data_IF_884650946732
#
_entry.id   IF_884650946732
#
_cell.length_a   1.000
_cell.length_b   1.000
_cell.length_c   1.000
_cell.angle_alpha   90.00
_cell.angle_beta   90.00
_cell.angle_gamma   90.00
#
_symmetry.space_group_name_H-M   'P 1'
#
loop_
_entity.id
_entity.type
_entity.pdbx_description
1 polymer ?
#
# COMPACT_ATOMS: atom_id res chain seq x y z
N UNK A 1 0.46 -6.07 -27.25
CA UNK A 1 0.94 -4.73 -26.84
C UNK A 1 2.03 -5.66 -25.49
N UNK A 2 2.77 -4.95 -24.92
CA UNK A 2 2.96 -5.47 -23.61
C UNK A 2 2.78 -4.58 -22.51
N UNK A 3 2.73 -4.98 -20.98
CA UNK A 3 2.57 -3.90 -20.16
C UNK A 3 3.49 -3.91 -19.34
N UNK A 4 4.13 -2.63 -18.68
CA UNK A 4 5.25 -2.43 -18.00
C UNK A 4 4.45 -2.62 -16.37
N UNK A 5 4.69 -3.57 -15.50
CA UNK A 5 4.25 -3.54 -14.59
C UNK A 5 5.00 -3.20 -13.66
N UNK A 6 5.37 -2.12 -12.66
CA UNK A 6 6.16 -1.61 -11.52
C UNK A 6 5.76 -2.27 -10.17
N UNK A 7 6.51 -2.26 -9.22
CA UNK A 7 5.98 -2.90 -8.22
C UNK A 7 6.90 -1.89 -7.02
N UNK A 8 6.03 -1.43 -6.38
CA UNK A 8 6.77 -1.33 -4.66
C UNK A 8 6.94 0.55 -4.15
N UNK A 9 7.42 0.81 -3.80
CA UNK A 9 7.68 2.03 -3.22
C UNK A 9 8.99 2.58 -3.64
N UNK A 10 10.04 1.37 -3.98
CA UNK A 10 11.21 1.39 -4.48
C UNK A 10 11.77 2.28 -5.81
N UNK A 11 10.47 1.90 -6.60
CA UNK A 11 10.53 2.00 -7.90
C UNK A 11 9.54 3.51 -8.49
N UNK A 12 9.21 4.39 -7.19
CA UNK A 12 8.22 5.03 -7.25
C UNK A 12 8.37 6.34 -8.35
N UNK A 13 9.01 6.68 -8.82
CA UNK A 13 10.05 7.68 -9.67
C UNK A 13 10.20 6.94 -11.64
N UNK A 14 9.99 5.78 -11.77
CA UNK A 14 10.42 5.00 -12.93
C UNK A 14 9.03 5.33 -13.57
N UNK A 15 7.78 5.36 -13.29
CA UNK A 15 7.00 5.57 -14.39
C UNK A 15 7.06 6.59 -15.02
N UNK A 16 7.36 7.97 -14.58
CA UNK A 16 7.31 9.00 -15.32
C UNK A 16 8.73 9.01 -16.28
N UNK A 17 9.99 8.82 -15.24
CA UNK A 17 11.15 8.09 -16.62
C UNK A 17 10.91 7.44 -17.54
N UNK A 18 10.15 6.15 -17.66
CA UNK A 18 9.36 5.51 -18.47
C UNK A 18 8.50 6.31 -19.78
N UNK A 19 7.72 6.90 -18.85
CA UNK A 19 6.80 7.69 -19.98
C UNK A 19 7.38 8.71 -20.66
N UNK A 20 8.48 9.81 -20.47
CA UNK A 20 9.38 10.42 -21.16
C UNK A 20 9.84 9.90 -22.46
N UNK A 21 10.63 8.61 -21.82
CA UNK A 21 11.33 8.01 -22.98
C UNK A 21 10.17 6.97 -23.99
N UNK A 22 9.19 6.58 -23.59
CA UNK A 22 7.84 6.14 -24.06
C UNK A 22 6.70 6.12 -23.61
N UNK A 23 6.48 7.11 -24.83
CA UNK A 23 4.80 8.17 -24.22
C UNK A 23 3.69 6.95 -24.33
N UNK A 24 4.01 6.30 -25.18
CA UNK A 24 2.18 5.38 -25.63
C UNK A 24 2.71 3.91 -24.29
N UNK A 25 3.46 3.56 -23.83
CA UNK A 25 3.84 2.19 -23.16
C UNK A 25 2.37 1.99 -21.83
N UNK A 26 1.90 1.52 -21.57
CA UNK A 26 0.78 1.03 -20.39
C UNK A 26 1.59 0.73 -19.69
N UNK A 27 1.54 1.84 -18.54
CA UNK A 27 2.07 1.49 -17.36
C UNK A 27 1.41 1.29 -16.25
N UNK A 28 1.61 0.00 -15.21
CA UNK A 28 0.88 0.15 -14.10
C UNK A 28 2.02 -0.36 -13.03
N UNK A 29 1.40 0.63 -12.06
CA UNK A 29 2.01 0.42 -10.40
C UNK A 29 1.34 0.20 -9.62
N UNK A 30 1.90 -0.55 -8.67
CA UNK A 30 1.09 -1.28 -7.32
C UNK A 30 1.91 -1.19 -6.18
N UNK A 31 1.48 -0.57 -5.05
CA UNK A 31 2.26 0.31 -4.27
C UNK A 31 1.70 -1.03 -2.85
N UNK A 32 2.56 -2.04 -2.02
CA UNK A 32 2.53 -2.88 -1.74
C UNK A 32 2.89 -2.01 0.14
N UNK A 33 3.58 -1.04 0.03
CA UNK A 33 3.34 -0.19 1.44
C UNK A 33 2.07 0.47 1.80
N UNK A 34 2.14 1.09 2.91
CA UNK A 34 1.15 2.06 3.46
C UNK A 34 1.53 3.48 2.62
N UNK A 35 0.49 3.82 2.24
CA UNK A 35 0.04 5.25 1.15
C UNK A 35 -0.12 6.04 2.79
N UNK A 36 0.73 7.41 2.86
CA UNK A 36 0.50 7.71 4.64
C UNK A 36 -0.87 9.07 4.05
N UNK A 37 -1.60 9.41 5.15
CA UNK A 37 -2.46 10.38 4.98
C UNK A 37 -1.90 12.04 4.56
N UNK A 38 -2.64 12.47 3.91
CA UNK A 38 -1.77 13.98 3.38
C UNK A 38 -1.54 14.82 4.55
N UNK A 39 -1.80 14.71 5.48
CA UNK A 39 -1.31 15.81 6.39
C UNK A 39 0.36 14.99 6.98
N UNK A 40 0.31 13.90 6.53
CA UNK A 40 1.97 13.22 7.16
C UNK A 40 2.82 13.40 5.83
N UNK A 41 2.01 12.82 4.68
CA UNK A 41 2.71 13.14 3.30
C UNK A 41 3.12 14.40 2.81
N UNK A 42 2.59 15.60 3.29
CA UNK A 42 3.51 16.79 3.22
C UNK A 42 4.69 17.11 3.54
N UNK A 43 4.81 16.53 4.76
CA UNK A 43 6.14 16.73 5.71
C UNK A 43 7.14 16.02 5.09
N UNK A 44 7.02 15.34 3.81
CA UNK A 44 8.00 14.72 3.02
C UNK A 44 9.00 15.97 2.00
N UNK A 45 10.11 16.40 1.75
CA UNK A 45 10.18 17.11 0.97
C UNK A 45 10.49 17.26 -0.63
N UNK A 46 10.64 16.03 -0.88
CA UNK A 46 10.83 15.36 -2.18
C UNK A 46 9.27 15.44 -2.52
N UNK A 47 7.86 15.50 -2.23
CA UNK A 47 6.51 15.17 -2.18
C UNK A 47 5.79 15.47 -3.35
N UNK A 48 6.65 16.18 -4.55
CA UNK A 48 5.92 16.70 -5.75
C UNK A 48 6.52 15.94 -6.42
N UNK A 49 8.02 15.32 -6.40
CA UNK A 49 8.88 14.68 -7.59
C UNK A 49 8.59 13.45 -7.58
N UNK A 50 7.76 12.59 -6.36
CA UNK A 50 7.19 11.20 -5.41
C UNK A 50 5.74 11.26 -6.43
N UNK A 51 5.15 11.98 -5.83
CA UNK A 51 3.45 12.35 -6.70
C UNK A 51 3.54 12.12 -7.92
N UNK A 52 4.38 13.13 -8.99
CA UNK A 52 4.63 13.14 -10.27
C UNK A 52 5.02 11.40 -10.43
N UNK A 53 5.87 11.04 -9.96
CA UNK A 53 6.50 9.97 -10.33
C UNK A 53 5.61 8.96 -10.90
N UNK A 54 4.92 8.42 -9.56
CA UNK A 54 3.22 7.70 -9.48
C UNK A 54 2.29 8.66 -10.69
N UNK A 55 2.24 9.86 -11.18
CA UNK A 55 1.23 9.85 -12.21
C UNK A 55 2.14 9.48 -13.53
N UNK A 56 3.21 9.58 -13.72
CA UNK A 56 3.63 8.62 -14.96
C UNK A 56 2.50 7.31 -15.56
N UNK A 57 2.19 6.75 -14.44
CA UNK A 57 1.36 5.58 -14.88
C UNK A 57 0.29 5.77 -15.53
N UNK A 58 -0.31 4.75 -16.13
CA UNK A 58 -2.09 4.98 -16.58
C UNK A 58 -2.78 4.44 -15.34
N UNK A 59 -2.18 3.35 -14.31
CA UNK A 59 -2.96 2.40 -13.32
C UNK A 59 -1.90 2.66 -12.18
N UNK A 60 -2.58 3.35 -10.81
CA UNK A 60 -1.77 2.92 -9.82
C UNK A 60 -2.92 2.11 -8.89
N UNK A 61 -2.25 1.30 -8.78
CA UNK A 61 -2.97 0.44 -7.25
C UNK A 61 -2.70 0.40 -6.30
N UNK A 62 -3.56 0.12 -5.16
CA UNK A 62 -3.25 0.13 -3.58
C UNK A 62 -3.74 -0.97 -2.73
N UNK A 63 -3.68 -1.70 -1.20
CA UNK A 63 -4.12 -2.70 -0.92
C UNK A 63 -5.40 -2.21 -0.04
N UNK A 64 -5.60 -0.86 -0.19
CA UNK A 64 -6.93 -0.38 0.67
C UNK A 64 -7.43 0.69 -0.10
N UNK A 65 -8.53 0.80 -0.10
CA UNK A 65 -9.33 2.16 -0.66
C UNK A 65 -8.87 3.37 0.56
N UNK A 66 -8.56 3.42 1.81
CA UNK A 66 -7.93 4.21 2.42
C UNK A 66 -6.65 4.88 1.81
N UNK A 67 -5.78 4.23 1.18
CA UNK A 67 -4.62 4.29 0.71
C UNK A 67 -5.11 5.12 -0.25
N UNK A 68 -5.81 4.16 -1.44
CA UNK A 68 -6.54 5.36 -2.99
C UNK A 68 -6.50 6.32 -2.67
N UNK A 69 -7.71 6.96 -1.26
CA UNK A 69 -7.98 8.29 -1.21
C UNK A 69 -7.05 8.80 -0.56
N UNK A 70 -5.74 8.29 0.48
CA UNK A 70 -5.13 9.65 0.57
C UNK A 70 -4.43 9.79 -0.68
N UNK A 71 -3.93 8.67 -1.16
CA UNK A 71 -2.86 8.88 -2.77
C UNK A 71 -3.34 10.37 -3.34
N UNK A 72 -4.84 10.08 -3.94
CA UNK A 72 -5.86 11.39 -4.68
C UNK A 72 -5.77 12.08 -3.71
N UNK A 73 -5.89 12.68 -2.99
CA UNK A 73 -5.98 13.71 -1.71
C UNK A 73 -4.98 14.57 -1.49
N UNK A 74 -3.02 13.55 -1.92
CA UNK A 74 -2.05 14.23 -2.03
C UNK A 74 -2.15 14.30 -3.13
N UNK A 75 -2.60 14.14 -4.55
CA UNK A 75 -2.16 14.73 -5.79
C UNK A 75 -2.58 16.34 -5.92
N UNK A 76 -4.15 15.78 -5.29
CA UNK A 76 -5.14 17.52 -5.59
C UNK A 76 -4.90 18.41 -4.56
N UNK A 77 -3.83 17.96 -3.30
CA UNK A 77 -3.59 19.11 -2.00
C UNK A 77 -2.05 19.69 -2.75
N UNK A 78 -1.06 18.68 -3.16
CA UNK A 78 0.48 19.28 -3.21
C UNK A 78 0.61 19.53 -4.96
N UNK A 79 -0.27 18.91 -5.63
CA UNK A 79 0.23 19.50 -7.15
C UNK A 79 -1.11 20.05 -7.86
N UNK A 80 -2.20 20.49 -6.97
CA UNK A 80 -3.02 20.45 -7.65
C UNK A 80 -4.10 20.54 -8.86
N UNK A 81 -3.95 19.20 -8.77
CA UNK A 81 -4.92 17.95 -10.20
C UNK A 81 -6.15 18.22 -9.51
N UNK A 82 -6.73 18.04 -10.74
CA UNK A 82 -8.22 17.69 -10.89
C UNK A 82 -8.72 16.31 -10.16
N UNK A 83 -9.03 15.99 -9.72
CA UNK A 83 -9.34 14.01 -9.33
C UNK A 83 -10.85 14.38 -9.13
N UNK A 84 -11.29 12.87 -9.49
CA UNK A 84 -12.25 11.96 -9.30
C UNK A 84 -12.04 11.13 -8.35
N UNK A 85 -13.15 10.10 -7.80
CA UNK A 85 -13.25 9.09 -6.80
C UNK A 85 -12.33 8.04 -6.88
N UNK A 86 -11.41 7.83 -8.58
CA UNK A 86 -11.18 7.04 -9.19
C UNK A 86 -10.23 6.81 -10.29
N UNK A 87 -9.85 8.13 -10.16
CA UNK A 87 -8.46 8.79 -10.96
C UNK A 87 -8.06 10.22 -10.82
N UNK A 88 -7.01 10.64 -11.05
CA UNK A 88 -6.03 11.78 -11.24
C UNK A 88 -6.25 12.42 -12.83
N UNK A 89 -6.41 13.58 -13.26
CA UNK A 89 -6.20 14.24 -14.16
C UNK A 89 -4.74 15.26 -14.28
N UNK A 90 -4.14 14.95 -15.06
CA UNK A 90 -2.69 15.29 -15.32
C UNK A 90 -2.67 15.63 -16.45
N UNK A 91 -2.59 16.90 -16.47
CA UNK A 91 -2.86 18.05 -18.22
C UNK A 91 -3.48 16.69 -19.25
N UNK A 92 -4.92 16.62 -18.80
CA UNK A 92 -5.31 15.74 -19.98
C UNK A 92 -5.43 13.71 -20.10
N UNK A 93 -4.10 13.56 -19.37
CA UNK A 93 -4.12 12.51 -19.39
C UNK A 93 -4.81 11.85 -17.96
N UNK A 94 -5.45 11.08 -17.65
CA UNK A 94 -6.29 10.39 -16.39
C UNK A 94 -5.57 9.16 -16.30
N UNK A 95 -5.07 9.29 -14.85
CA UNK A 95 -4.35 8.38 -14.24
C UNK A 95 -5.79 7.37 -13.49
N UNK A 96 -5.85 5.86 -13.57
CA UNK A 96 -6.76 5.24 -13.11
C UNK A 96 -6.39 5.27 -11.51
N UNK A 97 -6.71 4.77 -10.55
CA UNK A 97 -6.35 4.39 -9.26
C UNK A 97 -7.62 3.48 -9.18
N UNK A 98 -7.09 2.31 -8.41
CA UNK A 98 -7.56 1.20 -7.96
C UNK A 98 -7.05 0.31 -6.74
N UNK A 99 -7.95 -0.05 -6.14
CA UNK A 99 -7.90 -1.24 -4.98
C UNK A 99 -8.06 -2.68 -5.24
N UNK A 100 -6.81 -3.18 -4.98
CA UNK A 100 -6.31 -4.48 -5.47
C UNK A 100 -5.97 -5.00 -4.24
N UNK A 101 -6.85 -5.32 -3.13
CA UNK A 101 -6.67 -5.97 -2.24
C UNK A 101 -5.56 -7.88 -2.45
N UNK A 102 -4.19 -8.06 -1.94
CA UNK A 102 -3.40 -9.18 -1.93
C UNK A 102 -4.34 -10.11 -1.23
N UNK A 103 -4.84 -11.11 -1.56
CA UNK A 103 -5.11 -12.53 -0.60
C UNK A 103 -4.37 -12.62 0.25
N UNK A 104 -4.68 -14.36 0.91
CA UNK A 104 -3.95 -15.02 1.53
C UNK A 104 -3.83 -16.31 1.17
N UNK A 105 -2.82 -16.58 0.81
CA UNK A 105 -2.58 -18.78 0.46
C UNK A 105 -3.21 -19.28 1.61
N UNK A 106 -4.50 -19.32 2.18
CA UNK A 106 -4.82 -20.12 3.14
C UNK A 106 -4.28 -21.77 3.20
N UNK A 107 -3.99 -22.39 2.11
CA UNK A 107 -3.05 -23.75 2.16
C UNK A 107 -1.67 -23.78 2.49
N UNK A 108 -0.90 -22.58 1.70
CA UNK A 108 0.44 -22.29 2.39
C UNK A 108 0.09 -21.55 4.12
N UNK A 109 -0.49 -20.98 4.78
CA UNK A 109 -1.00 -21.15 6.03
C UNK A 109 -1.11 -21.97 6.30
N UNK A 110 -1.97 -23.02 6.50
CA UNK A 110 -2.00 -24.38 7.09
C UNK A 110 -0.96 -25.27 7.05
N UNK A 111 -0.14 -25.26 5.62
CA UNK A 111 1.55 -26.06 5.54
C UNK A 111 2.53 -25.56 7.01
N UNK A 112 2.37 -24.00 7.49
CA UNK A 112 3.41 -23.32 7.79
C UNK A 112 2.71 -23.74 9.57
N UNK A 113 1.53 -23.92 9.71
CA UNK A 113 0.84 -24.53 10.96
C UNK A 113 1.25 -25.32 11.10
N UNK A 114 1.15 -26.58 10.42
CA UNK A 114 2.14 -28.04 10.90
C UNK A 114 3.59 -28.08 11.20
N UNK A 115 4.37 -26.71 10.94
CA UNK A 115 5.66 -26.88 11.05
C UNK A 115 6.07 -27.56 12.82
N UNK A 116 7.20 -28.34 12.80
CA UNK A 116 7.54 -28.68 14.25
C UNK A 116 7.96 -27.50 15.33
N UNK A 117 8.28 -26.92 14.45
CA UNK A 117 8.79 -25.38 15.22
C UNK A 117 7.36 -24.18 15.96
N UNK A 118 6.27 -24.55 15.35
CA UNK A 118 5.38 -23.72 15.53
C UNK A 118 4.40 -24.37 16.72
N UNK A 119 4.00 -25.57 16.88
CA UNK A 119 3.38 -25.91 17.69
C UNK A 119 4.03 -25.78 19.40
N UNK A 120 5.46 -25.64 19.77
CA UNK A 120 5.91 -25.62 20.90
C UNK A 120 5.51 -23.98 20.92
N UNK A 121 6.15 -22.68 20.50
CA UNK A 121 5.66 -21.80 20.30
C UNK A 121 4.53 -21.37 20.65
N UNK A 122 3.11 -21.94 19.60
CA UNK A 122 2.30 -21.54 20.44
C UNK A 122 1.16 -21.88 21.28
N UNK A 123 1.81 -23.32 22.05
CA UNK A 123 2.11 -23.26 23.62
C UNK A 123 2.51 -22.51 24.34
N UNK A 124 3.17 -21.84 24.34
CA UNK A 124 4.53 -21.08 24.86
C UNK A 124 3.60 -19.60 25.23
N UNK A 125 3.36 -19.13 23.90
CA UNK A 125 2.66 -18.06 24.25
C UNK A 125 1.34 -18.12 24.35
N UNK A 126 0.23 -19.02 24.63
CA UNK A 126 -1.06 -19.54 25.06
C UNK A 126 -1.02 -19.58 26.48
N UNK A 127 0.30 -20.24 26.98
CA UNK A 127 0.41 -20.32 28.63
C UNK A 127 0.99 -18.92 29.33
N UNK A 128 1.81 -17.61 28.51
CA UNK A 128 1.83 -17.19 28.78
C UNK A 128 0.53 -16.05 28.60
N UNK A 129 -0.47 -15.62 28.10
CA UNK A 129 -1.52 -15.40 28.30
C UNK A 129 -2.87 -15.86 29.21
N UNK A 130 -2.73 -17.10 29.66
CA UNK A 130 -3.50 -17.80 30.33
C UNK A 130 -2.79 -17.11 31.89
N UNK A 131 -1.40 -17.33 31.90
CA UNK A 131 -1.14 -16.75 32.94
C UNK A 131 -1.26 -14.86 33.30
N UNK A 132 -0.62 -14.24 32.08
CA UNK A 132 -1.75 -12.66 32.32
C UNK A 132 -2.60 -12.54 32.82
N UNK A 133 -3.48 -13.13 32.17
CA UNK A 133 -5.30 -13.03 31.82
C UNK A 133 -5.71 -12.99 34.08
N UNK A 134 -5.05 -14.63 34.34
CA UNK A 134 -5.08 -15.09 35.74
C UNK A 134 -4.66 -13.76 36.60
N UNK A 135 -3.47 -13.50 36.19
CA UNK A 135 -2.79 -12.36 37.11
C UNK A 135 -4.45 -11.12 37.21
N UNK A 136 -4.08 -10.32 36.22
CA UNK A 136 -5.48 -9.62 35.76
C UNK A 136 -7.03 -9.73 36.48
N UNK A 137 -7.44 -10.54 36.55
CA UNK A 137 -8.16 -11.50 37.42
C UNK A 137 -8.41 -10.99 38.87
N UNK A 138 -7.33 -11.65 39.34
CA UNK A 138 -6.75 -11.12 40.72
C UNK A 138 -6.50 -10.22 41.05
N UNK A 139 -5.86 -9.15 40.34
CA UNK A 139 -5.40 -7.91 41.20
C UNK A 139 -6.96 -6.99 40.88
N UNK A 140 -8.00 -7.69 40.06
CA UNK A 140 -9.12 -6.85 39.82
C UNK A 140 -10.08 -7.46 41.67
N UNK A 141 -9.76 -8.52 42.32
CA UNK A 141 -10.59 -9.23 43.55
C UNK A 141 -10.15 -8.91 44.93
N UNK A 142 -8.96 -8.22 44.15
CA UNK A 142 -7.92 -7.31 45.60
C UNK A 142 -8.14 -6.11 45.93
#
# INVERSE_FOLDING_TARGET
MSVIFINDYHLLLVPEMLREKIPDAPIGLFLHATFPSSEIFRCLTTRKEVLQGFLGANLVGFQTYSYARHFIGACTRVLGCESTQTGVNVNGHIVSVGTFPIGIDANRVDQFRKEPAVAPKMKAIRDMYVVARIREILDRLS
#
